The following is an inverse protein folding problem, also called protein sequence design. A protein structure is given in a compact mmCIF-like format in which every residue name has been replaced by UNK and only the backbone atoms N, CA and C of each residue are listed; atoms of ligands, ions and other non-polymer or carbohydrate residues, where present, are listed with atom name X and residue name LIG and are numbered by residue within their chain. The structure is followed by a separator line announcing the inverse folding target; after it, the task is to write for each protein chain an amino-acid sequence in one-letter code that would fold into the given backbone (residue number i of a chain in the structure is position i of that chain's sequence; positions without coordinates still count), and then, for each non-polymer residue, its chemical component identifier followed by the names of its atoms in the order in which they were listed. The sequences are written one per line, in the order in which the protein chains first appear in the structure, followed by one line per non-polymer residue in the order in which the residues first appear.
data_IF_125491851455
#
_entry.id   IF_125491851455
#
_cell.length_a   1.000
_cell.length_b   1.000
_cell.length_c   1.000
_cell.angle_alpha   90.00
_cell.angle_beta   90.00
_cell.angle_gamma   90.00
#
_symmetry.space_group_name_H-M   'P 1'
#
loop_
_entity.id
_entity.type
_entity.pdbx_description
1 polymer ?
#
# COMPACT_ATOMS: atom_id res chain seq x y z
N UNK A 1 3.88 -14.79 17.67
CA UNK A 1 3.83 -14.55 16.29
C UNK A 1 1.78 -15.15 15.97
N UNK A 2 1.20 -13.96 15.92
CA UNK A 2 -0.23 -13.81 15.85
C UNK A 2 -0.92 -13.70 14.24
N UNK A 3 -0.73 -14.90 13.56
CA UNK A 3 -1.83 -15.21 12.52
C UNK A 3 -2.85 -15.28 12.78
N UNK A 4 -3.53 -14.72 13.37
CA UNK A 4 -5.56 -14.72 13.16
C UNK A 4 -5.22 -14.71 11.84
N UNK A 5 -6.72 -15.54 11.27
CA UNK A 5 -7.29 -15.56 9.68
C UNK A 5 -7.62 -14.10 9.55
N UNK A 6 -8.13 -13.29 10.18
CA UNK A 6 -8.33 -12.07 9.59
C UNK A 6 -7.18 -11.37 8.89
N UNK A 7 -5.32 -11.68 9.68
CA UNK A 7 -4.39 -11.05 9.32
C UNK A 7 -4.01 -11.71 7.90
N UNK A 8 -4.46 -12.99 7.59
CA UNK A 8 -3.98 -13.62 6.43
C UNK A 8 -4.84 -13.39 5.22
N UNK A 9 -6.11 -12.57 5.54
CA UNK A 9 -7.01 -12.33 4.43
C UNK A 9 -6.33 -10.94 4.03
N UNK A 10 -5.47 -10.39 5.03
CA UNK A 10 -5.45 -9.09 4.07
C UNK A 10 -3.98 -9.04 3.38
N UNK A 11 -3.29 -10.20 3.97
CA UNK A 11 -2.12 -10.11 3.68
C UNK A 11 -2.33 -10.70 2.10
N UNK A 12 -3.27 -11.72 1.76
CA UNK A 12 -3.62 -12.33 0.24
C UNK A 12 -4.12 -11.36 -0.07
N UNK A 13 -5.26 -10.42 0.12
CA UNK A 13 -5.36 -9.47 -0.48
C UNK A 13 -4.36 -8.39 -1.10
N UNK A 14 -3.76 -7.95 -0.69
CA UNK A 14 -2.79 -6.88 -0.71
C UNK A 14 -1.40 -7.58 -2.00
N UNK A 15 -1.49 -8.86 -1.99
CA UNK A 15 -0.97 -9.30 -2.75
C UNK A 15 -1.13 -9.86 -3.97
N UNK A 16 -2.87 -10.29 -4.18
CA UNK A 16 -3.60 -10.46 -5.05
C UNK A 16 -4.00 -8.56 -5.94
N UNK A 17 -3.98 -7.74 -5.16
CA UNK A 17 -3.83 -6.40 -5.56
C UNK A 17 -2.64 -5.39 -6.41
N UNK A 18 -1.33 -5.86 -5.36
CA UNK A 18 -0.04 -5.25 -6.00
C UNK A 18 0.44 -5.61 -7.50
N UNK A 19 0.25 -6.69 -7.85
CA UNK A 19 0.81 -6.53 -9.34
C UNK A 19 0.13 -5.77 -10.60
N UNK A 20 -1.32 -6.05 -10.12
CA UNK A 20 -2.20 -5.39 -10.78
C UNK A 20 -2.40 -3.69 -11.16
N UNK A 21 -1.99 -2.76 -10.31
CA UNK A 21 -1.28 -1.66 -9.88
C UNK A 21 -0.53 -0.76 -11.00
N UNK A 22 0.50 -1.91 -11.37
CA UNK A 22 0.75 -1.24 -12.65
C UNK A 22 0.51 -1.11 -13.70
N UNK A 23 -0.44 -2.14 -14.22
CA UNK A 23 -1.33 -1.91 -15.25
C UNK A 23 -3.11 -1.17 -15.79
N UNK A 24 -2.90 -0.08 -14.49
CA UNK A 24 -3.84 0.73 -13.95
C UNK A 24 -3.30 1.75 -13.28
N UNK A 25 -2.14 2.55 -14.04
CA UNK A 25 -2.27 3.93 -13.15
C UNK A 25 -3.03 5.02 -13.13
N UNK A 26 -3.42 4.88 -13.91
CA UNK A 26 -4.97 6.21 -14.15
C UNK A 26 -5.83 5.92 -13.27
N UNK A 27 -6.25 5.30 -12.31
CA UNK A 27 -7.24 4.50 -11.50
C UNK A 27 -7.05 4.70 -10.01
N UNK A 28 -5.26 5.15 -10.12
CA UNK A 28 -4.48 5.69 -8.47
C UNK A 28 -4.39 7.03 -8.39
N UNK A 29 -4.74 7.52 -7.28
CA UNK A 29 -4.58 9.16 -6.90
C UNK A 29 -2.95 9.47 -6.44
N UNK A 30 -3.35 10.62 -7.28
CA UNK A 30 -1.58 11.45 -6.48
C UNK A 30 -1.53 10.97 -5.38
N UNK A 31 -0.22 10.52 -4.59
CA UNK A 31 0.07 10.55 -3.35
C UNK A 31 0.94 11.40 -2.64
N UNK A 32 0.80 11.69 -1.27
CA UNK A 32 1.13 12.41 -0.38
C UNK A 32 2.14 13.30 -1.04
N UNK A 33 3.30 12.61 -1.74
CA UNK A 33 4.57 12.96 -1.74
C UNK A 33 4.22 12.38 -3.14
N UNK A 34 5.46 13.53 -3.50
CA UNK A 34 5.23 13.44 -5.26
C UNK A 34 6.12 12.18 -6.10
N UNK A 35 5.72 11.76 -6.90
CA UNK A 35 5.96 10.70 -7.45
C UNK A 35 5.32 9.35 -6.74
N UNK A 36 4.81 9.38 -5.82
CA UNK A 36 3.60 8.65 -5.12
C UNK A 36 2.53 8.30 -5.83
N UNK A 37 2.07 7.72 -5.63
CA UNK A 37 0.27 6.90 -6.14
C UNK A 37 -0.15 5.92 -5.10
N UNK A 38 -1.38 6.56 -4.72
CA UNK A 38 -2.55 6.01 -3.85
C UNK A 38 -3.65 5.03 -3.99
N UNK A 39 -3.64 3.33 -4.00
CA UNK A 39 -4.63 2.74 -4.31
C UNK A 39 -5.28 2.63 -2.91
N UNK A 40 -6.69 2.19 -2.79
CA UNK A 40 -7.49 1.87 -2.11
C UNK A 40 -7.70 0.76 -2.39
N UNK A 41 -7.76 -0.24 -1.43
CA UNK A 41 -8.65 -1.49 -1.55
C UNK A 41 -9.66 -1.83 -1.33
N UNK A 42 -10.42 -1.88 -2.16
CA UNK A 42 -12.09 -2.68 -2.17
C UNK A 42 -11.66 -3.63 -0.80
N UNK A 43 -13.12 -3.53 0.06
CA UNK A 43 -13.56 -4.55 1.03
C UNK A 43 -12.43 -4.76 2.09
N UNK A 44 -11.39 -4.20 2.07
CA UNK A 44 -10.54 -3.63 3.00
C UNK A 44 -9.99 -2.57 3.27
N UNK A 45 -10.09 -2.03 4.59
CA UNK A 45 -10.07 -0.80 5.08
C UNK A 45 -8.41 -0.17 4.99
N UNK A 46 -7.89 -0.66 4.18
CA UNK A 46 -6.25 -0.77 3.37
C UNK A 46 -6.25 0.43 2.36
N UNK A 47 -5.35 1.08 2.56
CA UNK A 47 -4.37 1.86 1.37
C UNK A 47 -2.84 1.49 0.61
N UNK A 48 -2.57 1.52 -0.58
CA UNK A 48 -1.36 1.06 -0.74
C UNK A 48 -0.59 1.97 -1.38
N UNK A 49 0.14 2.65 -1.25
CA UNK A 49 1.25 4.01 -1.74
C UNK A 49 2.25 3.49 -1.78
N UNK A 50 2.72 3.23 -3.54
CA UNK A 50 3.29 3.07 -4.43
C UNK A 50 4.04 4.01 -4.98
N UNK A 51 4.91 3.50 -5.61
CA UNK A 51 5.67 4.37 -7.03
C UNK A 51 5.75 3.29 -7.96
N UNK A 52 6.15 4.14 -9.49
CA UNK A 52 6.41 3.59 -10.74
C UNK A 52 7.08 3.50 -11.21
N UNK A 53 8.31 2.37 -11.16
CA UNK A 53 9.81 2.71 -11.57
C UNK A 53 9.80 2.28 -13.28
N UNK A 54 10.56 2.58 -13.78
CA UNK A 54 10.71 2.08 -15.09
C UNK A 54 10.06 0.51 -15.60
N UNK A 55 10.01 -0.34 -15.04
CA UNK A 55 9.53 -1.88 -15.23
C UNK A 55 8.92 -2.17 -13.98
N UNK A 56 8.81 -1.45 -13.09
CA UNK A 56 8.34 -2.05 -11.48
C UNK A 56 7.57 -1.74 -10.85
N UNK A 57 7.13 -1.78 -9.73
CA UNK A 57 6.21 -1.46 -8.80
C UNK A 57 6.64 -1.33 -7.53
N UNK A 58 6.76 -0.15 -6.73
CA UNK A 58 7.50 0.03 -5.46
C UNK A 58 6.46 -0.08 -4.31
N UNK A 59 6.39 -1.04 -3.43
CA UNK A 59 5.17 -0.56 -2.94
C UNK A 59 6.19 0.14 -1.24
N UNK A 60 5.76 1.18 -1.21
CA UNK A 60 5.91 1.93 0.10
C UNK A 60 5.64 1.77 1.08
N UNK A 61 4.45 1.59 1.04
CA UNK A 61 3.78 1.60 2.49
C UNK A 61 2.00 1.11 2.58
N UNK A 62 1.93 0.10 3.39
CA UNK A 62 0.54 -0.30 3.24
C UNK A 62 -0.29 0.48 4.72
N UNK A 63 -1.16 1.28 4.26
CA UNK A 63 -1.95 2.01 5.17
C UNK A 63 -3.15 1.58 6.02
N UNK A 64 -3.41 1.83 7.26
CA UNK A 64 -5.02 1.30 7.56
C UNK A 64 -5.44 2.86 7.27
N UNK A 65 -7.08 3.29 6.97
CA UNK A 65 -7.57 3.91 6.35
C UNK A 65 -7.93 4.39 8.06
N UNK A 66 -8.64 3.97 8.45
CA UNK A 66 -8.99 4.70 9.86
C UNK A 66 -7.67 4.34 10.82
N UNK A 67 -7.01 4.36 10.92
CA UNK A 67 -5.69 4.28 11.61
C UNK A 67 -4.47 5.72 11.20
N UNK A 68 -4.47 5.73 12.05
CA UNK A 68 -3.27 7.29 12.33
C UNK A 68 -1.79 6.64 11.56
N UNK A 69 -1.00 6.88 10.39
CA UNK A 69 -0.23 6.62 10.68
C UNK A 69 0.96 6.34 11.42
N UNK A 70 1.63 5.23 11.46
CA UNK A 70 2.92 5.27 12.79
C UNK A 70 3.81 6.50 12.26
N UNK A 71 4.06 7.18 13.29
CA UNK A 71 5.03 7.93 13.09
C UNK A 71 6.59 7.57 12.66
N UNK A 72 7.18 7.72 11.86
CA UNK A 72 8.53 7.02 11.25
C UNK A 72 9.57 7.37 12.05
N UNK A 73 10.35 6.23 13.04
CA UNK A 73 11.22 6.52 13.58
C UNK A 73 12.48 6.50 12.63
N UNK A 74 12.90 7.68 12.58
CA UNK A 74 14.16 8.23 11.40
C UNK A 74 15.61 7.69 12.42
N UNK A 75 15.90 6.42 12.86
CA UNK A 75 16.91 6.00 13.01
C UNK A 75 18.02 6.90 12.60
N UNK A 76 18.24 7.95 13.12
CA UNK A 76 19.69 8.36 13.00
C UNK A 76 20.72 7.43 14.03
N UNK A 77 21.93 6.79 13.52
CA UNK A 77 22.61 6.62 14.26
C UNK A 77 23.81 6.59 13.29
#
# INVERSE_FOLDING_TARGET
MNNTPATAKVADRIRSAAPKLADQPGLSRPGRVPGTRERVLTNIPYIIAYRVEENSLVTLRVLHTSRKCPETKTLIE
#
